data_IF_270512820517
#
_entry.id   IF_270512820517
#
_cell.length_a   1.000
_cell.length_b   1.000
_cell.length_c   1.000
_cell.angle_alpha   90.00
_cell.angle_beta   90.00
_cell.angle_gamma   90.00
#
_symmetry.space_group_name_H-M   'P 1'
#
loop_
_entity.id
_entity.type
_entity.pdbx_description
1 polymer ?
#
# COMPACT_ATOMS: atom_id res chain seq x y z
N UNK A 1 9.30 12.81 -14.39
CA UNK A 1 8.21 13.20 -13.47
C UNK A 1 7.28 11.76 -12.93
N UNK A 2 7.28 11.19 -11.88
CA UNK A 2 6.42 10.19 -11.71
C UNK A 2 5.34 10.22 -11.70
N UNK A 3 4.21 9.70 -11.96
CA UNK A 3 2.76 10.00 -11.78
C UNK A 3 2.01 9.77 -10.36
N UNK A 4 2.02 10.18 -9.57
CA UNK A 4 1.42 10.22 -8.22
C UNK A 4 -0.52 9.77 -7.96
N UNK A 5 -0.52 8.77 -8.01
CA UNK A 5 -2.02 8.27 -7.89
C UNK A 5 -3.00 8.67 -6.55
N UNK A 6 -3.77 9.05 -6.01
CA UNK A 6 -4.40 9.26 -4.74
C UNK A 6 -5.51 8.60 -4.31
N UNK A 7 -5.89 7.52 -3.78
CA UNK A 7 -6.96 6.79 -3.25
C UNK A 7 -7.64 7.83 -2.72
N UNK A 8 -9.12 7.90 -2.45
CA UNK A 8 -9.88 8.58 -1.79
C UNK A 8 -11.18 7.53 -1.10
N UNK A 9 -11.47 7.32 -0.09
CA UNK A 9 -13.16 7.07 0.07
C UNK A 9 -13.46 7.39 1.57
N UNK A 10 -15.06 6.57 1.75
CA UNK A 10 -15.16 7.51 3.31
C UNK A 10 -15.52 5.94 3.79
N UNK A 11 -14.92 4.51 3.28
CA UNK A 11 -15.33 3.74 4.55
C UNK A 11 -13.84 3.13 4.95
N UNK A 12 -13.93 2.87 5.99
CA UNK A 12 -12.33 2.83 6.61
C UNK A 12 -12.51 1.21 7.23
N UNK A 13 -11.77 0.57 7.50
CA UNK A 13 -11.12 -0.82 8.23
C UNK A 13 -11.17 -0.39 9.57
N UNK A 14 -11.49 -1.13 10.83
CA UNK A 14 -11.45 -1.39 12.63
C UNK A 14 -10.44 -0.28 12.87
N UNK A 15 -10.08 0.75 13.69
CA UNK A 15 -8.57 1.19 14.51
C UNK A 15 -7.74 0.02 14.95
N UNK A 16 -7.91 -1.07 15.59
CA UNK A 16 -7.56 -2.03 15.98
C UNK A 16 -6.50 -2.42 14.41
N UNK A 17 -6.93 -2.84 13.48
CA UNK A 17 -6.11 -2.96 12.08
C UNK A 17 -5.99 -2.30 11.62
N UNK A 18 -6.07 -0.59 11.64
CA UNK A 18 -5.16 0.81 11.11
C UNK A 18 -4.29 0.34 12.54
N UNK A 19 -3.71 0.27 12.97
CA UNK A 19 -3.00 0.41 14.55
C UNK A 19 -1.78 -0.76 13.83
N UNK A 20 -2.32 -1.67 13.68
CA UNK A 20 -1.60 -3.20 13.20
C UNK A 20 -0.66 -3.46 12.39
N UNK A 21 -1.39 -2.24 11.30
CA UNK A 21 -0.84 -2.01 9.66
C UNK A 21 -0.18 -1.14 10.05
N UNK A 22 0.05 -0.02 10.82
CA UNK A 22 1.10 1.27 11.17
C UNK A 22 2.02 0.46 11.89
N UNK A 23 1.85 -0.56 12.31
CA UNK A 23 3.09 -1.42 13.65
C UNK A 23 4.24 -2.02 12.20
N UNK A 24 3.28 -2.49 11.55
CA UNK A 24 4.01 -3.58 10.93
C UNK A 24 5.17 -3.13 9.53
N UNK A 25 4.12 -2.16 9.28
CA UNK A 25 4.09 -2.03 7.87
C UNK A 25 6.04 -0.73 7.38
N UNK A 26 6.70 -0.56 9.13
CA UNK A 26 7.75 0.65 8.44
C UNK A 26 8.96 -0.79 8.48
N UNK A 27 8.73 -1.83 8.83
CA UNK A 27 9.56 -3.34 8.85
C UNK A 27 9.45 -3.88 7.13
N UNK A 28 8.59 -3.36 6.75
CA UNK A 28 8.03 -4.08 4.98
C UNK A 28 9.07 -2.50 3.95
N UNK A 29 9.71 -1.87 4.59
CA UNK A 29 9.84 -0.37 4.07
C UNK A 29 11.22 -0.87 2.67
N UNK A 30 11.16 -0.54 1.34
CA UNK A 30 12.14 -1.42 0.44
C UNK A 30 11.77 -2.63 -0.40
N UNK A 31 10.93 -3.13 0.23
CA UNK A 31 10.50 -4.81 0.05
C UNK A 31 9.26 -4.57 -0.92
N UNK A 32 8.96 -6.19 -1.58
CA UNK A 32 8.04 -6.55 -2.19
C UNK A 32 6.97 -6.70 -1.53
N UNK A 33 5.78 -6.10 -1.71
CA UNK A 33 4.57 -6.29 -0.62
C UNK A 33 2.99 -5.98 -1.27
N UNK A 34 2.48 -7.62 -0.80
CA UNK A 34 1.25 -7.86 -1.24
C UNK A 34 0.03 -6.92 -0.48
N UNK A 35 -0.43 -5.89 -0.63
CA UNK A 35 -1.42 -5.06 0.44
C UNK A 35 -2.47 -5.57 -0.49
N UNK A 36 -3.36 -5.72 0.82
CA UNK A 36 -4.78 -5.81 0.64
C UNK A 36 -6.07 -5.01 1.39
N UNK A 37 -6.62 -4.21 0.21
CA UNK A 37 -7.70 -2.92 0.43
C UNK A 37 -8.94 -3.40 0.47
N UNK A 38 -9.69 -2.41 0.89
CA UNK A 38 -10.97 -2.95 0.70
C UNK A 38 -11.77 -2.80 -0.47
N UNK A 39 -10.93 -2.69 -1.45
CA UNK A 39 -11.87 -2.03 -2.58
C UNK A 39 -10.89 -3.32 -3.90
N UNK A 40 -9.31 -3.35 -3.03
CA UNK A 40 -8.52 -4.30 -4.44
C UNK A 40 -6.97 -4.78 -3.77
N UNK A 41 -6.45 -5.66 -4.52
CA UNK A 41 -5.03 -6.03 -3.96
C UNK A 41 -4.11 -5.32 -5.31
N UNK A 42 -3.01 -4.78 -4.00
CA UNK A 42 -2.01 -4.55 -5.09
C UNK A 42 -0.67 -4.55 -4.40
N UNK A 43 0.02 -5.32 -5.81
CA UNK A 43 1.43 -6.04 -5.55
C UNK A 43 2.34 -4.69 -5.37
N UNK A 44 3.64 -4.61 -5.10
CA UNK A 44 4.48 -3.41 -5.30
C UNK A 44 5.80 -3.16 -4.04
N UNK A 45 6.49 -2.70 -4.65
CA UNK A 45 7.35 -2.33 -4.00
C UNK A 45 7.05 -1.32 -2.46
N UNK A 46 7.48 -1.38 -1.48
CA UNK A 46 6.46 -0.15 -0.30
C UNK A 46 7.95 0.93 -0.61
N UNK A 47 7.98 1.62 -0.93
CA UNK A 47 8.53 3.54 -0.73
C UNK A 47 8.56 4.00 0.82
N UNK A 48 7.56 3.73 1.13
CA UNK A 48 7.34 5.16 2.22
C UNK A 48 6.49 4.80 3.23
N UNK A 49 6.24 5.01 4.48
CA UNK A 49 4.95 4.86 5.51
C UNK A 49 5.07 6.43 6.16
N UNK A 50 4.05 6.86 5.56
CA UNK A 50 3.71 8.45 6.23
C UNK A 50 2.82 8.24 7.49
N UNK A 51 1.49 9.40 8.12
CA UNK A 51 1.04 9.25 9.25
C UNK A 51 -0.26 8.05 8.92
N UNK A 52 -0.77 8.38 7.85
CA UNK A 52 -1.92 8.00 7.89
C UNK A 52 -2.09 7.20 6.20
N UNK A 53 -1.04 7.25 5.22
CA UNK A 53 -1.04 6.82 4.01
C UNK A 53 0.15 5.65 4.25
N UNK A 54 0.64 5.00 3.26
CA UNK A 54 1.44 4.28 2.39
C UNK A 54 1.75 5.04 1.05
N UNK A 55 2.93 4.42 0.30
CA UNK A 55 3.32 4.81 -0.73
C UNK A 55 4.14 3.20 -1.63
N UNK A 56 3.30 3.10 -2.22
CA UNK A 56 3.60 1.54 -3.36
C UNK A 56 3.56 2.02 -4.53
N UNK A 57 5.13 1.55 -4.85
CA UNK A 57 5.31 1.46 -6.22
C UNK A 57 5.00 0.49 -7.36
N UNK A 58 3.73 0.00 -8.32
CA UNK A 58 3.32 -0.72 -8.96
C UNK A 58 3.40 -0.63 -10.14
N UNK A 59 3.19 -2.04 -10.89
CA UNK A 59 3.90 -1.99 -12.64
C UNK A 59 2.33 -1.84 -13.17
N UNK A 60 1.91 -0.45 -14.23
CA UNK A 60 0.69 -0.59 -14.58
C UNK A 60 0.64 -1.50 -15.81
N UNK A 61 -0.35 -2.29 -15.75
CA UNK A 61 -0.26 -3.12 -17.15
C UNK A 61 -0.66 -2.32 -18.62
N UNK A 62 -1.53 -1.37 -17.83
CA UNK A 62 -1.88 -0.46 -19.09
C UNK A 62 -1.01 0.45 -19.65
N UNK A 63 -0.19 1.09 -19.00
CA UNK A 63 0.64 1.93 -19.56
C UNK A 63 1.93 1.74 -20.05
N UNK A 64 2.27 0.31 -19.40
CA UNK A 64 3.51 -0.95 -19.15
C UNK A 64 4.76 0.13 -18.24
N UNK A 65 4.20 1.02 -17.09
CA UNK A 65 5.28 1.54 -16.70
C UNK A 65 4.68 1.73 -15.16
N UNK A 66 6.24 1.92 -14.42
CA UNK A 66 6.05 1.64 -13.14
C UNK A 66 5.25 3.43 -12.19
N UNK A 67 4.27 2.96 -12.00
CA UNK A 67 3.55 4.46 -11.14
C UNK A 67 3.69 4.06 -9.41
N UNK A 68 3.48 5.35 -9.01
CA UNK A 68 2.85 5.73 -7.27
C UNK A 68 2.13 5.71 -7.36
N UNK A 69 1.49 4.72 -6.30
CA UNK A 69 0.21 4.81 -5.93
C UNK A 69 0.20 5.40 -4.15
N UNK A 70 -0.83 6.32 -3.95
CA UNK A 70 -0.78 6.45 -2.17
C UNK A 70 -2.00 5.93 -1.83
N UNK A 71 -1.99 5.11 -0.95
CA UNK A 71 -3.35 3.98 -0.42
C UNK A 71 -2.64 4.68 1.63
N UNK A 72 -4.66 4.85 2.17
CA UNK A 72 -4.93 5.42 2.93
C UNK A 72 -4.82 3.99 3.84
N UNK A 73 -3.92 4.75 4.76
CA UNK A 73 -4.11 3.00 6.03
C UNK A 73 -5.42 2.71 6.19
N UNK A 74 -6.23 3.53 6.36
CA UNK A 74 -7.96 3.70 6.81
C UNK A 74 -8.82 2.22 6.03
N UNK A 75 -7.59 1.96 4.74
CA UNK A 75 -8.77 0.74 3.84
C UNK A 75 -7.72 -0.32 3.64
N UNK A 76 -6.49 -0.71 4.33
CA UNK A 76 -6.11 -1.52 4.07
C UNK A 76 -6.35 -2.58 5.28
N UNK A 77 -6.69 -3.34 4.66
CA UNK A 77 -7.38 -5.18 5.49
C UNK A 77 -5.90 -5.67 5.79
N UNK A 78 -4.63 -5.46 5.30
CA UNK A 78 -3.36 -6.48 5.49
C UNK A 78 -2.08 -5.91 4.54
N UNK A 79 -1.16 -6.38 4.82
CA UNK A 79 0.25 -6.03 4.54
C UNK A 79 1.14 -6.85 4.72
N UNK A 80 2.17 -7.89 4.04
CA UNK A 80 2.72 -8.47 4.38
C UNK A 80 3.87 -8.64 2.65
N UNK A 81 4.92 -9.39 3.50
CA UNK A 81 6.09 -9.41 2.01
C UNK A 81 5.52 -10.32 1.39
N UNK A 82 6.13 -9.64 0.02
CA UNK A 82 5.32 -11.14 -0.52
C UNK A 82 6.21 -12.23 -1.04
N UNK A 83 5.43 -13.28 -1.30
CA UNK A 83 6.50 -14.32 -0.47
C UNK A 83 7.77 -15.26 -1.73
N UNK A 84 8.40 -14.45 -1.48
CA UNK A 84 9.58 -14.62 -2.79
C UNK A 84 10.84 -15.05 -1.48
N UNK A 85 11.60 -16.66 -2.14
CA UNK A 85 12.24 -17.02 -1.15
C UNK A 85 13.88 -15.96 -1.06
#
# INVERSE_FOLDING_TARGET
MSKEFHLTTARRVPLNTQKRIKNISPGLIGRVVVVRTLFNTFTGCLLSVGRNTIRLRIFSGIDRLFITIRIPIGIIIDIFRFPCP
#
